data_IF_465175534698
#
_entry.id   IF_465175534698
#
_cell.length_a   1.000
_cell.length_b   1.000
_cell.length_c   1.000
_cell.angle_alpha   90.00
_cell.angle_beta   90.00
_cell.angle_gamma   90.00
#
_symmetry.space_group_name_H-M   'P 1'
#
loop_
_entity.id
_entity.type
_entity.pdbx_description
1 polymer ?
#
# COMPACT_ATOMS: atom_id res chain seq x y z
N UNK A 1 -3.29 -17.61 2.18
CA UNK A 1 -3.57 -16.62 3.20
C UNK A 1 -4.38 -16.75 4.47
N UNK A 2 -4.31 -16.14 5.65
CA UNK A 2 -5.28 -16.57 7.19
C UNK A 2 -6.19 -15.72 6.28
N UNK A 3 -6.67 -14.64 6.04
CA UNK A 3 -7.81 -13.71 5.64
C UNK A 3 -7.88 -12.88 4.02
N UNK A 4 -8.75 -12.51 3.86
CA UNK A 4 -8.80 -11.49 2.46
C UNK A 4 -9.61 -10.71 2.87
N UNK A 5 -9.43 -9.54 2.09
CA UNK A 5 -10.24 -7.96 2.07
C UNK A 5 -10.52 -7.64 1.12
N UNK A 6 -11.72 -7.02 0.29
CA UNK A 6 -11.72 -6.65 -0.57
C UNK A 6 -12.43 -4.87 0.04
N UNK A 7 -11.37 -3.76 -0.50
CA UNK A 7 -11.70 -2.87 -0.15
C UNK A 7 -12.54 -1.84 -1.69
N UNK A 8 -13.76 -1.27 -1.21
CA UNK A 8 -14.21 -0.84 -2.03
C UNK A 8 -15.21 0.33 -1.69
N UNK A 9 -15.53 0.96 -2.34
CA UNK A 9 -16.55 2.20 -1.76
C UNK A 9 -17.91 1.58 -1.94
N UNK A 10 -18.87 2.16 -0.41
CA UNK A 10 -20.26 1.63 -0.09
C UNK A 10 -21.09 1.86 -1.94
N UNK A 11 -20.75 2.61 -2.33
CA UNK A 11 -21.55 3.34 -3.76
C UNK A 11 -20.94 2.36 -4.86
N UNK A 12 -19.71 1.89 -4.79
CA UNK A 12 -19.63 1.40 -6.49
C UNK A 12 -20.25 -0.29 -6.04
N UNK A 13 -21.73 -0.42 -6.05
CA UNK A 13 -22.13 -1.35 -6.62
C UNK A 13 -22.01 -2.17 -7.71
N UNK A 14 -22.09 -1.43 -8.95
CA UNK A 14 -21.00 -1.86 -9.99
C UNK A 14 -20.01 -2.60 -10.02
N UNK A 15 -18.82 -2.11 -9.43
CA UNK A 15 -17.17 -2.93 -9.02
C UNK A 15 -17.59 -4.27 -8.32
N UNK A 16 -18.57 -4.48 -7.30
CA UNK A 16 -18.74 -5.03 -6.12
C UNK A 16 -19.14 -6.25 -6.86
N UNK A 17 -20.39 -5.79 -7.83
CA UNK A 17 -20.99 -7.20 -8.52
C UNK A 17 -19.74 -7.77 -9.41
N UNK A 18 -18.98 -7.21 -9.96
CA UNK A 18 -17.64 -7.93 -10.85
C UNK A 18 -16.92 -8.38 -10.01
N UNK A 19 -16.12 -8.12 -8.77
CA UNK A 19 -15.99 -8.63 -7.47
C UNK A 19 -16.69 -9.81 -7.74
N UNK A 20 -17.61 -10.39 -7.21
CA UNK A 20 -18.46 -11.53 -6.83
C UNK A 20 -18.36 -12.50 -8.20
N UNK A 21 -18.37 -12.28 -9.45
CA UNK A 21 -17.82 -13.05 -10.67
C UNK A 21 -16.64 -13.97 -10.42
N UNK A 22 -15.89 -12.78 -9.73
CA UNK A 22 -14.25 -13.01 -9.98
C UNK A 22 -14.03 -13.45 -8.95
N UNK A 23 -14.42 -13.78 -7.50
CA UNK A 23 -15.08 -14.44 -6.08
C UNK A 23 -15.38 -16.15 -6.60
N UNK A 24 -16.40 -15.87 -7.05
CA UNK A 24 -16.81 -17.31 -7.49
C UNK A 24 -16.12 -18.02 -8.96
N UNK A 25 -15.64 -17.03 -9.79
CA UNK A 25 -14.80 -17.79 -10.96
C UNK A 25 -13.63 -18.41 -9.97
N UNK A 26 -13.03 -17.99 -9.24
CA UNK A 26 -11.66 -18.76 -8.45
C UNK A 26 -12.19 -19.28 -6.67
N UNK A 27 -13.37 -19.56 -6.78
CA UNK A 27 -13.58 -20.04 -5.28
C UNK A 27 -12.92 -19.67 -4.03
N UNK A 28 -12.59 -18.19 -4.55
CA UNK A 28 -12.05 -17.29 -2.83
C UNK A 28 -13.32 -16.80 -1.77
N UNK A 29 -12.47 -16.38 -1.04
CA UNK A 29 -13.48 -16.46 0.04
C UNK A 29 -12.86 -14.62 0.88
N UNK A 30 -13.72 -13.57 0.55
CA UNK A 30 -13.01 -11.96 1.14
C UNK A 30 -14.45 -11.58 2.15
N UNK A 31 -13.40 -10.81 2.85
CA UNK A 31 -14.87 -9.74 3.54
C UNK A 31 -14.79 -8.50 2.87
N UNK A 32 -15.84 -8.00 2.59
CA UNK A 32 -15.63 -6.17 2.07
C UNK A 32 -15.32 -5.48 2.81
N UNK A 33 -14.59 -4.61 2.82
CA UNK A 33 -14.14 -3.30 3.26
C UNK A 33 -14.95 -1.93 2.94
N UNK A 34 -15.53 -1.09 3.61
CA UNK A 34 -16.28 0.03 3.24
C UNK A 34 -15.11 1.14 3.16
N UNK A 35 -14.35 1.21 1.98
CA UNK A 35 -14.02 2.55 1.72
C UNK A 35 -14.26 3.65 1.78
N UNK A 36 -13.54 4.73 2.44
CA UNK A 36 -13.48 6.41 2.53
C UNK A 36 -14.45 6.90 1.37
N UNK A 37 -15.21 7.55 1.60
CA UNK A 37 -15.80 8.53 0.29
C UNK A 37 -14.51 9.79 0.26
N UNK A 38 -13.99 10.50 -1.43
CA UNK A 38 -13.22 11.41 -0.91
C UNK A 38 -14.19 12.97 -0.74
N UNK A 39 -15.04 12.92 -0.58
CA UNK A 39 -16.48 13.57 -0.64
C UNK A 39 -16.68 13.80 1.25
N UNK A 40 -16.23 12.65 1.95
CA UNK A 40 -16.40 12.53 3.62
C UNK A 40 -16.08 13.61 3.99
N UNK A 41 -16.73 14.21 5.64
CA UNK A 41 -16.11 15.42 6.57
C UNK A 41 -14.75 14.85 7.20
N UNK A 42 -14.41 13.87 7.04
CA UNK A 42 -13.66 13.33 7.72
C UNK A 42 -12.24 13.64 7.14
N UNK A 43 -12.66 13.49 5.60
CA UNK A 43 -11.14 13.88 4.69
C UNK A 43 -10.88 15.31 5.08
N UNK A 44 -11.51 15.81 5.13
CA UNK A 44 -11.48 17.40 5.43
C UNK A 44 -10.90 17.87 6.66
N UNK A 45 -11.29 17.36 7.66
CA UNK A 45 -10.61 17.05 8.90
C UNK A 45 -9.04 16.42 9.32
N UNK A 46 -8.59 15.73 8.15
CA UNK A 46 -7.57 15.51 8.23
C UNK A 46 -6.73 16.39 7.17
N UNK A 47 -7.49 16.73 6.44
CA UNK A 47 -6.13 17.75 5.38
C UNK A 47 -6.13 18.81 6.38
N UNK A 48 -6.98 19.64 7.28
CA UNK A 48 -6.78 20.89 7.59
C UNK A 48 -5.66 20.24 9.01
N UNK A 49 -5.92 19.19 9.52
CA UNK A 49 -4.80 18.95 10.37
C UNK A 49 -3.40 18.51 10.01
N UNK A 50 -3.19 17.72 8.56
CA UNK A 50 -1.82 17.88 7.28
C UNK A 50 -1.14 19.33 7.72
N UNK A 51 -2.29 20.39 7.25
CA UNK A 51 -1.80 21.71 6.86
C UNK A 51 -1.31 22.31 8.23
N UNK A 52 -2.04 22.21 9.21
CA UNK A 52 -1.36 22.41 10.23
C UNK A 52 -0.30 21.95 11.20
N UNK A 53 -0.73 20.83 10.56
CA UNK A 53 1.19 19.99 11.15
C UNK A 53 2.58 20.28 10.29
N UNK A 54 2.00 20.76 9.02
CA UNK A 54 3.09 21.25 7.84
C UNK A 54 3.29 22.60 8.28
N UNK A 55 2.39 23.65 9.06
CA UNK A 55 2.70 25.26 9.67
C UNK A 55 3.66 25.19 11.11
N UNK A 56 2.78 24.39 11.40
CA UNK A 56 3.80 24.27 13.12
C UNK A 56 5.34 23.48 13.11
N UNK A 57 6.21 24.05 12.39
CA UNK A 57 7.49 23.67 12.75
C UNK A 57 7.75 22.29 12.49
N UNK A 58 8.22 21.40 11.48
CA UNK A 58 9.57 21.19 11.43
C UNK A 58 10.43 21.81 10.19
N UNK A 59 11.22 22.97 9.92
CA UNK A 59 12.18 23.07 8.66
C UNK A 59 13.10 21.59 8.89
N UNK A 60 12.71 21.10 8.29
CA UNK A 60 13.54 19.51 8.12
C UNK A 60 14.60 19.69 7.35
N UNK A 61 15.59 19.79 7.97
CA UNK A 61 16.89 19.20 7.11
C UNK A 61 17.34 18.00 6.79
N UNK A 62 17.57 18.09 5.42
CA UNK A 62 17.69 16.85 5.01
C UNK A 62 18.86 16.04 5.63
N UNK A 63 18.67 14.45 5.32
CA UNK A 63 20.07 13.52 5.73
C UNK A 63 21.53 14.29 5.21
N UNK A 64 21.35 15.07 3.77
CA UNK A 64 22.00 15.14 3.04
C UNK A 64 23.02 16.54 3.06
N UNK A 65 21.93 17.41 3.90
CA UNK A 65 22.35 18.62 4.18
C UNK A 65 23.79 18.51 5.07
N UNK A 66 25.04 18.73 5.41
CA UNK A 66 26.05 18.20 6.37
C UNK A 66 25.56 19.58 7.23
N UNK A 67 26.00 19.15 8.74
CA UNK A 67 26.09 20.04 9.56
C UNK A 67 27.00 21.27 9.23
N UNK A 68 27.30 22.24 8.00
CA UNK A 68 28.37 22.87 8.05
C UNK A 68 27.64 24.64 8.08
N UNK A 69 27.44 24.82 8.94
CA UNK A 69 27.15 26.32 9.47
C UNK A 69 25.63 26.78 9.05
N UNK A 70 25.24 27.83 10.34
CA UNK A 70 24.55 29.04 10.27
C UNK A 70 22.78 28.41 10.21
N UNK A 71 22.48 27.38 10.62
CA UNK A 71 20.38 27.33 10.72
C UNK A 71 19.92 27.80 11.78
N UNK A 72 18.94 28.26 11.52
CA UNK A 72 18.45 29.14 12.64
C UNK A 72 18.02 28.41 13.72
N UNK A 73 17.50 28.86 15.00
CA UNK A 73 17.52 28.40 16.19
C UNK A 73 16.07 27.38 16.45
N UNK A 74 14.91 27.28 15.16
CA UNK A 74 13.72 27.06 14.95
C UNK A 74 14.18 25.51 14.11
N UNK A 75 15.48 24.96 13.59
CA UNK A 75 15.00 24.01 12.70
C UNK A 75 15.04 22.22 13.55
N UNK A 76 13.95 21.89 13.62
CA UNK A 76 14.21 20.34 14.36
C UNK A 76 13.98 19.49 13.00
N UNK A 77 14.62 18.57 13.09
CA UNK A 77 15.43 17.74 11.90
C UNK A 77 13.82 16.37 11.95
N UNK A 78 14.05 15.79 11.02
CA UNK A 78 12.74 14.74 10.95
C UNK A 78 13.17 13.45 11.43
N UNK A 79 13.21 12.39 12.57
CA UNK A 79 13.39 11.47 12.89
C UNK A 79 12.42 10.42 13.07
N UNK A 80 13.18 9.65 12.59
CA UNK A 80 11.86 8.19 12.79
C UNK A 80 12.31 7.55 14.19
N UNK A 81 10.63 7.04 14.66
CA UNK A 81 11.08 6.79 16.28
C UNK A 81 11.60 5.14 16.23
N UNK A 82 12.54 5.18 17.22
CA UNK A 82 13.47 4.12 17.02
C UNK A 82 12.85 2.97 17.59
N UNK A 83 11.66 3.23 18.44
CA UNK A 83 10.84 1.51 18.84
C UNK A 83 10.27 1.17 17.92
N UNK A 84 9.95 1.23 17.06
CA UNK A 84 8.60 0.50 15.71
C UNK A 84 9.05 -0.72 15.38
N UNK A 85 10.36 -1.06 15.41
CA UNK A 85 10.54 -2.43 15.43
C UNK A 85 10.05 -3.16 16.53
N UNK A 86 10.27 -2.58 18.08
CA UNK A 86 9.93 -3.36 18.88
C UNK A 86 8.80 -3.47 19.04
N UNK A 87 8.29 -2.29 19.28
CA UNK A 87 6.64 -2.20 18.93
C UNK A 87 5.99 -3.27 17.49
N UNK A 88 6.89 -3.13 16.32
CA UNK A 88 5.89 -4.11 15.62
C UNK A 88 5.89 -5.77 16.18
N UNK A 89 6.92 -6.32 17.01
CA UNK A 89 6.91 -7.39 17.34
C UNK A 89 6.30 -7.46 18.88
N UNK A 90 5.95 -6.84 19.15
CA UNK A 90 4.70 -6.51 20.43
C UNK A 90 3.28 -6.80 20.13
N UNK A 91 2.66 -7.14 21.82
CA UNK A 91 1.26 -7.48 21.15
C UNK A 91 0.72 -6.54 21.76
N UNK A 92 1.06 -5.25 21.78
CA UNK A 92 0.37 -3.83 22.41
C UNK A 92 -0.58 -3.77 21.25
N UNK A 93 -1.67 -3.72 21.78
CA UNK A 93 -2.73 -2.63 20.58
C UNK A 93 -2.26 -1.24 20.63
N UNK A 94 -2.40 -1.06 19.01
CA UNK A 94 -1.65 0.43 18.14
C UNK A 94 -2.87 1.18 18.31
N UNK A 95 -3.14 2.17 18.89
CA UNK A 95 -4.18 2.89 18.55
C UNK A 95 -4.39 3.73 17.12
N UNK A 96 -5.26 3.69 16.40
CA UNK A 96 -5.69 4.01 15.15
C UNK A 96 -5.09 5.58 15.06
N UNK A 97 -5.59 6.51 16.07
CA UNK A 97 -4.91 7.92 16.40
C UNK A 97 -4.58 8.08 17.83
N UNK A 98 -3.65 8.49 17.55
CA UNK A 98 -3.08 8.08 19.01
C UNK A 98 -3.38 9.49 19.56
N UNK A 99 -3.35 9.30 21.16
CA UNK A 99 -3.77 10.17 22.21
C UNK A 99 -2.96 11.90 22.03
N UNK A 100 -1.47 11.12 21.73
CA UNK A 100 -0.47 12.83 21.83
C UNK A 100 -0.19 13.25 20.29
N UNK A 101 -0.95 12.24 18.96
CA UNK A 101 -0.93 12.63 17.91
C UNK A 101 -1.81 13.08 16.94
N UNK A 102 -3.35 12.60 17.68
CA UNK A 102 -4.23 13.29 16.85
C UNK A 102 -4.94 13.92 18.20
N UNK A 103 -4.81 15.40 18.81
CA UNK A 103 -6.63 15.60 18.82
C UNK A 103 -7.43 15.61 18.20
N UNK A 104 -8.48 14.81 18.71
CA UNK A 104 -9.29 14.08 18.03
C UNK A 104 -10.29 15.59 17.24
N UNK A 105 -10.48 15.26 15.93
CA UNK A 105 -11.03 16.54 14.85
C UNK A 105 -12.44 17.14 15.67
N UNK A 106 -12.03 18.17 16.47
CA UNK A 106 -13.54 18.45 16.52
C UNK A 106 -14.27 19.34 15.83
N UNK A 107 -15.25 19.22 16.01
CA UNK A 107 -16.12 19.94 14.83
C UNK A 107 -15.69 21.20 14.76
N UNK A 108 -15.12 22.16 13.50
CA UNK A 108 -14.41 23.89 13.97
C UNK A 108 -15.40 24.16 13.30
N UNK A 109 -15.89 25.58 14.32
CA UNK A 109 -17.28 25.63 13.88
C UNK A 109 -16.75 27.10 12.50
N UNK A 110 -16.86 26.64 11.36
CA UNK A 110 -16.59 27.06 10.15
C UNK A 110 -14.90 26.63 9.57
N UNK A 111 -15.29 25.17 8.78
CA UNK A 111 -14.54 24.96 8.38
C UNK A 111 -13.67 25.63 7.23
N UNK A 112 -12.04 25.56 7.35
CA UNK A 112 -11.47 26.51 6.33
C UNK A 112 -11.94 25.61 4.98
N UNK A 113 -11.82 26.50 3.41
CA UNK A 113 -12.24 26.07 2.36
C UNK A 113 -11.28 25.04 2.09
N UNK A 114 -10.88 23.67 1.61
CA UNK A 114 -10.13 23.01 1.06
C UNK A 114 -9.28 23.70 -0.02
N UNK A 115 -8.45 23.59 0.02
CA UNK A 115 -7.32 23.93 -1.15
C UNK A 115 -5.78 22.84 -1.20
N UNK A 116 -5.88 22.48 -2.11
CA UNK A 116 -4.36 21.54 -2.82
C UNK A 116 -3.38 21.94 -2.35
N UNK A 117 -2.76 21.49 -1.61
CA UNK A 117 -1.28 21.11 -1.12
C UNK A 117 -0.28 20.18 -1.62
N UNK A 118 1.02 20.39 -1.93
CA UNK A 118 2.12 19.62 -2.21
C UNK A 118 2.35 18.36 -1.55
N UNK A 119 3.04 17.78 -2.23
CA UNK A 119 3.18 15.98 -1.33
C UNK A 119 4.62 15.74 -0.98
N UNK A 120 4.84 15.66 0.27
CA UNK A 120 6.16 15.27 0.29
C UNK A 120 7.19 14.11 -0.84
N UNK A 121 8.08 14.94 -1.21
CA UNK A 121 9.32 13.95 -2.15
C UNK A 121 9.95 12.88 -1.42
N UNK A 122 10.29 13.08 -0.07
CA UNK A 122 10.82 12.29 0.58
C UNK A 122 10.91 12.03 2.00
N UNK A 123 11.29 11.76 2.85
CA UNK A 123 10.59 11.94 4.80
C UNK A 123 9.73 12.99 5.17
N UNK A 124 9.94 14.50 4.86
CA UNK A 124 9.17 15.16 4.38
C UNK A 124 9.68 16.46 4.19
N UNK A 125 10.23 16.75 2.96
CA UNK A 125 10.78 17.73 2.00
C UNK A 125 9.29 17.58 1.35
N UNK A 126 8.39 18.44 1.79
CA UNK A 126 7.24 19.12 1.35
C UNK A 126 7.29 19.58 -0.12
N UNK A 127 6.70 19.61 -1.05
CA UNK A 127 6.70 20.59 -2.19
C UNK A 127 5.79 21.64 -1.89
N UNK A 128 6.01 22.91 -2.08
CA UNK A 128 4.82 24.57 -2.54
C UNK A 128 3.99 24.01 -3.46
N UNK A 129 2.61 24.48 -3.66
CA UNK A 129 1.75 23.61 -4.14
C UNK A 129 1.74 24.83 -5.44
N UNK A 130 1.86 24.72 -6.58
CA UNK A 130 1.72 25.52 -7.82
C UNK A 130 0.90 24.65 -9.39
N UNK A 131 -0.17 25.71 -9.70
CA UNK A 131 -1.17 25.09 -10.75
C UNK A 131 0.12 24.08 -12.05
N UNK A 132 0.86 24.06 -11.96
CA UNK A 132 1.79 22.90 -12.91
C UNK A 132 2.52 21.81 -12.07
N UNK A 133 2.06 21.52 -10.99
CA UNK A 133 2.71 20.12 -10.56
C UNK A 133 2.14 18.96 -10.83
N UNK A 134 2.49 18.03 -11.02
CA UNK A 134 2.41 17.33 -11.83
C UNK A 134 1.11 16.60 -10.56
N UNK A 135 -0.23 16.29 -11.14
CA UNK A 135 -1.30 15.71 -10.49
C UNK A 135 -0.88 15.00 -9.13
N UNK A 136 0.05 13.76 -9.55
CA UNK A 136 0.39 12.95 -8.42
C UNK A 136 1.48 13.27 -7.28
N UNK A 137 1.81 14.48 -7.60
CA UNK A 137 2.53 15.34 -6.07
C UNK A 137 1.60 16.56 -5.85
N UNK A 138 -0.12 15.87 -6.22
CA UNK A 138 -0.69 17.31 -5.33
C UNK A 138 -1.69 16.53 -4.16
N UNK A 139 -1.32 16.64 -3.16
CA UNK A 139 -2.51 16.12 -2.01
C UNK A 139 -3.85 16.17 -2.05
N UNK A 140 -4.52 15.09 -2.45
CA UNK A 140 -6.18 15.58 -2.97
C UNK A 140 -6.90 14.68 -1.88
N UNK A 141 -8.14 15.44 -1.70
CA UNK A 141 -9.38 14.58 -0.46
C UNK A 141 -9.28 12.95 -1.15
N UNK A 142 -9.24 12.79 -2.44
CA UNK A 142 -9.26 11.31 -2.70
C UNK A 142 -8.27 10.75 -2.17
N UNK A 143 -7.04 11.42 -2.11
CA UNK A 143 -5.63 10.67 -2.19
C UNK A 143 -5.63 10.76 -0.65
N UNK A 144 -6.30 10.89 0.49
CA UNK A 144 -6.35 11.35 1.50
C UNK A 144 -7.75 9.85 1.91
N UNK A 145 -8.30 10.16 1.41
CA UNK A 145 -9.47 9.29 1.74
C UNK A 145 -8.82 7.48 1.32
N UNK A 146 -8.10 7.21 0.04
CA UNK A 146 -7.28 6.26 -0.47
C UNK A 146 -6.30 5.69 1.22
N UNK A 147 -5.60 6.71 1.29
CA UNK A 147 -4.96 6.33 2.39
C UNK A 147 -5.51 5.63 3.69
N UNK A 148 -6.48 6.89 4.52
CA UNK A 148 -7.49 6.11 5.21
C UNK A 148 -8.33 4.72 5.30
N UNK A 149 -8.64 4.23 4.07
CA UNK A 149 -9.42 3.36 3.77
C UNK A 149 -8.16 2.34 3.80
N UNK A 150 -6.79 2.05 3.32
CA UNK A 150 -6.10 1.33 3.62
C UNK A 150 -5.92 1.26 5.34
N UNK A 151 -5.31 2.17 5.70
CA UNK A 151 -4.56 2.21 7.44
C UNK A 151 -5.95 1.75 8.32
N UNK A 152 -7.05 2.24 7.72
CA UNK A 152 -8.02 1.05 8.19
C UNK A 152 -7.99 0.17 8.34
N UNK A 153 -7.88 -0.88 7.09
CA UNK A 153 -7.42 -2.30 7.07
C UNK A 153 -6.51 -2.79 7.68
N UNK A 154 -5.29 -2.17 7.90
CA UNK A 154 -3.92 -2.26 8.15
C UNK A 154 -3.91 -2.43 9.57
N UNK A 155 -5.04 -1.31 10.47
CA UNK A 155 -5.01 -1.07 11.89
C UNK A 155 -5.75 -2.52 12.19
N UNK A 156 -6.51 -2.82 11.54
CA UNK A 156 -7.77 -4.01 11.93
C UNK A 156 -6.65 -5.28 11.93
N UNK A 157 -5.79 -5.38 11.19
CA UNK A 157 -4.80 -6.90 10.94
C UNK A 157 -3.85 -6.30 11.94
N UNK A 158 -3.46 -5.23 11.90
CA UNK A 158 -2.24 -5.01 13.61
C UNK A 158 -2.63 -5.17 14.55
N UNK A 159 -4.45 -5.13 15.32
CA UNK A 159 -4.36 -5.23 16.47
C UNK A 159 -5.33 -6.58 16.38
N UNK A 160 -5.52 -7.34 15.27
CA UNK A 160 -6.05 -8.80 15.06
C UNK A 160 -5.65 -9.52 16.34
N UNK A 161 -6.77 -10.21 17.38
CA UNK A 161 -5.85 -10.96 18.52
C UNK A 161 -5.88 -12.21 18.29
N UNK A 162 -6.31 -12.82 17.48
CA UNK A 162 -6.68 -14.34 17.24
C UNK A 162 -5.89 -15.22 16.13
N UNK A 163 -4.79 -14.12 15.43
CA UNK A 163 -3.82 -14.54 14.50
C UNK A 163 -2.25 -14.04 14.86
N UNK A 164 -1.52 -14.98 14.61
CA UNK A 164 -0.09 -14.66 15.32
C UNK A 164 0.58 -13.79 14.39
N UNK A 165 1.65 -13.10 14.44
CA UNK A 165 2.67 -12.32 14.08
C UNK A 165 3.05 -12.46 12.66
N UNK A 166 3.11 -13.93 12.38
CA UNK A 166 3.34 -14.28 11.04
C UNK A 166 2.46 -14.60 9.99
N UNK A 167 0.77 -14.67 10.72
CA UNK A 167 -0.25 -15.02 9.74
C UNK A 167 -0.31 -13.61 8.24
N UNK A 168 -0.57 -14.21 7.40
CA UNK A 168 -0.64 -13.45 6.06
C UNK A 168 -2.25 -13.20 5.90
N UNK A 169 -2.81 -11.57 5.34
CA UNK A 169 -3.55 -10.98 4.90
C UNK A 169 -3.41 -10.39 3.66
N UNK A 170 -4.58 -10.85 2.68
CA UNK A 170 -4.50 -10.34 1.45
C UNK A 170 -5.56 -8.97 1.11
N UNK A 171 -4.63 -7.85 0.82
CA UNK A 171 -5.88 -6.71 0.48
C UNK A 171 -5.66 -6.17 -0.86
N UNK A 172 -7.27 -6.36 -1.46
CA UNK A 172 -7.71 -6.17 -2.83
C UNK A 172 -8.38 -4.66 -2.79
N UNK A 173 -8.42 -4.13 -4.43
CA UNK A 173 -9.26 -3.11 -4.19
C UNK A 173 -10.14 -3.33 -5.44
N UNK A 174 -11.16 -2.50 -5.62
CA UNK A 174 -12.37 -3.45 -6.42
C UNK A 174 -12.30 -3.24 -8.00
N UNK A 175 -11.38 -3.30 -8.47
CA UNK A 175 -10.70 -2.51 -9.67
C UNK A 175 -9.47 -3.15 -10.14
N UNK A 176 -9.61 -4.98 -10.03
CA UNK A 176 -8.86 -5.48 -10.40
C UNK A 176 -9.57 -6.76 -11.41
N UNK A 177 -8.22 -7.61 -11.92
CA UNK A 177 -8.65 -9.02 -12.58
C UNK A 177 -7.13 -10.11 -11.94
N UNK A 178 -7.39 -11.20 -12.19
CA UNK A 178 -6.26 -11.86 -11.28
C UNK A 178 -6.03 -13.26 -12.27
N UNK A 179 -4.79 -13.71 -12.29
CA UNK A 179 -4.31 -15.16 -13.05
C UNK A 179 -5.50 -16.09 -12.39
N UNK A 180 -6.26 -17.28 -13.23
CA UNK A 180 -6.95 -18.17 -13.39
C UNK A 180 -6.73 -18.79 -12.02
N UNK A 181 -5.38 -19.88 -11.82
CA UNK A 181 -4.66 -20.53 -11.02
C UNK A 181 -3.58 -19.35 -10.18
N UNK A 182 -4.05 -18.30 -9.67
CA UNK A 182 -3.35 -17.45 -8.16
C UNK A 182 -3.20 -18.65 -7.60
N UNK A 183 -4.48 -19.27 -6.72
CA UNK A 183 -4.31 -20.47 -5.49
C UNK A 183 -2.86 -20.91 -5.50
N UNK A 184 -2.82 -21.55 -7.19
CA UNK A 184 -1.64 -22.67 -7.16
C UNK A 184 -0.08 -21.73 -7.41
N UNK A 185 -0.39 -20.69 -7.97
CA UNK A 185 0.85 -19.84 -8.05
C UNK A 185 1.77 -19.50 -6.94
N UNK A 186 0.18 -18.57 -5.78
CA UNK A 186 0.73 -18.41 -4.89
C UNK A 186 1.22 -19.61 -3.92
N UNK A 187 0.90 -20.72 -3.54
CA UNK A 187 1.51 -21.84 -2.69
C UNK A 187 2.88 -22.20 -3.13
N UNK A 188 3.31 -22.21 -4.00
CA UNK A 188 4.55 -22.29 -4.69
C UNK A 188 5.60 -20.42 -4.41
N UNK A 189 4.82 -20.01 -4.81
CA UNK A 189 5.97 -18.90 -4.25
C UNK A 189 6.02 -18.55 -2.87
N UNK A 190 5.04 -18.67 -2.05
CA UNK A 190 4.73 -18.92 -0.43
C UNK A 190 6.30 -19.61 -0.03
N UNK A 191 6.83 -20.11 -0.19
CA UNK A 191 7.66 -21.10 0.15
C UNK A 191 9.15 -20.70 0.55
N UNK A 192 9.16 -19.05 -1.09
CA UNK A 192 10.26 -18.65 -1.10
C UNK A 192 10.89 -17.42 -0.45
N UNK A 193 9.56 -17.14 0.66
CA UNK A 193 9.30 -15.74 1.56
C UNK A 193 10.26 -15.90 2.33
N UNK A 194 11.38 -14.89 2.83
CA UNK A 194 12.43 -15.23 4.13
C UNK A 194 10.74 -14.96 5.46
N UNK A 195 11.76 -15.29 6.56
CA UNK A 195 10.58 -15.22 7.62
C UNK A 195 10.13 -13.56 8.41
N UNK A 196 11.08 -12.86 8.01
CA UNK A 196 10.97 -11.33 8.29
C UNK A 196 10.56 -10.33 7.17
N UNK A 197 9.25 -11.17 6.19
CA UNK A 197 9.04 -10.30 5.13
C UNK A 197 7.64 -9.81 5.85
N UNK A 198 7.15 -8.18 5.50
CA UNK A 198 6.33 -7.70 6.09
C UNK A 198 5.38 -7.76 4.69
N UNK A 199 5.32 -7.44 3.33
CA UNK A 199 4.49 -6.74 2.27
C UNK A 199 4.84 -7.49 1.52
N UNK A 200 3.58 -8.41 0.11
CA UNK A 200 4.22 -8.95 -1.07
C UNK A 200 2.87 -7.96 -2.09
N UNK A 201 3.57 -7.10 -2.96
CA UNK A 201 3.00 -6.83 -3.97
C UNK A 201 2.46 -7.99 -5.16
N UNK A 202 1.13 -7.85 -5.35
CA UNK A 202 0.77 -9.16 -6.03
C UNK A 202 0.27 -8.97 -7.43
N UNK A 203 0.64 -7.56 -7.35
CA UNK A 203 0.85 -6.86 -8.59
C UNK A 203 1.28 -5.30 -7.88
N UNK A 204 1.78 -4.09 -9.28
CA UNK A 204 2.04 -3.40 -8.96
C UNK A 204 2.23 -2.55 -10.21
N UNK A 205 2.91 -1.31 -9.94
CA UNK A 205 2.19 0.00 -11.04
C UNK A 205 4.00 1.09 -10.97
N UNK A 206 4.81 1.44 -11.79
CA UNK A 206 5.56 2.27 -12.15
C UNK A 206 7.14 1.92 -11.35
N UNK A 207 7.05 0.80 -11.39
CA UNK A 207 8.61 0.24 -11.14
C UNK A 207 9.28 -0.89 -11.94
N UNK A 208 10.54 -1.11 -12.03
CA UNK A 208 11.42 -2.02 -12.81
C UNK A 208 11.71 -3.31 -11.31
N UNK A 209 10.95 -4.01 -11.14
CA UNK A 209 11.35 -4.75 -9.97
C UNK A 209 12.39 -6.15 -10.50
N UNK A 210 12.07 -6.68 -11.72
CA UNK A 210 13.29 -7.47 -12.25
C UNK A 210 14.75 -6.73 -11.95
N UNK A 211 15.34 -5.67 -11.68
CA UNK A 211 16.53 -5.46 -11.67
C UNK A 211 16.96 -6.13 -10.14
N UNK A 212 16.12 -6.09 -9.03
CA UNK A 212 16.83 -7.21 -8.01
C UNK A 212 16.54 -8.76 -8.41
N UNK A 213 17.30 -9.30 -8.15
CA UNK A 213 17.38 -10.77 -8.28
C UNK A 213 16.26 -11.69 -7.69
N UNK A 214 15.86 -12.66 -8.61
CA UNK A 214 14.35 -13.07 -7.98
C UNK A 214 14.92 -14.23 -6.37
N UNK A 215 13.72 -14.33 -5.88
CA UNK A 215 13.85 -15.28 -4.76
C UNK A 215 14.34 -17.09 -5.09
N UNK A 216 15.12 -17.36 -4.61
CA UNK A 216 15.16 -19.06 -5.32
C UNK A 216 13.96 -19.80 -5.04
N UNK A 217 13.18 -20.45 -5.89
CA UNK A 217 12.19 -21.16 -5.74
C UNK A 217 12.15 -22.50 -4.75
N UNK A 218 11.72 -22.56 -3.84
CA UNK A 218 11.31 -23.51 -2.69
C UNK A 218 10.29 -24.51 -3.37
N UNK A 219 11.15 -25.55 -3.40
CA UNK A 219 9.94 -26.70 -3.85
C UNK A 219 10.12 -27.60 -2.90
N UNK A 220 8.63 -27.99 -2.11
CA UNK A 220 8.60 -28.52 -1.21
C UNK A 220 8.74 -30.19 -1.12
N UNK A 221 8.67 -30.80 -2.21
CA UNK A 221 9.35 -32.09 -3.13
C UNK A 221 9.57 -32.30 -4.40
N UNK A 222 9.94 -32.96 -4.60
CA UNK A 222 10.07 -33.57 -6.11
C UNK A 222 8.42 -33.50 -6.87
N UNK A 223 7.89 -33.31 -7.15
CA UNK A 223 6.65 -32.64 -7.55
C UNK A 223 6.96 -34.32 -8.74
N UNK A 224 5.91 -35.27 -8.33
CA UNK A 224 6.03 -36.32 -9.30
C UNK A 224 5.45 -35.62 -10.46
N UNK A 225 6.24 -35.53 -11.44
CA UNK A 225 6.14 -35.27 -12.94
C UNK A 225 5.35 -36.28 -13.49
N UNK A 226 3.98 -36.92 -12.75
CA UNK A 226 2.97 -37.48 -13.53
C UNK A 226 2.19 -36.47 -14.30
N UNK A 227 3.21 -36.44 -15.88
CA UNK A 227 2.38 -36.02 -16.64
C UNK A 227 2.14 -34.77 -16.54
N UNK A 228 2.92 -33.37 -16.65
CA UNK A 228 3.57 -32.80 -17.49
C UNK A 228 3.81 -33.47 -19.46
N UNK A 229 2.46 -33.75 -19.93
CA UNK A 229 2.17 -34.48 -21.20
C UNK A 229 3.32 -32.85 -21.48
N UNK A 230 4.08 -33.08 -22.59
CA UNK A 230 5.16 -32.10 -23.39
C UNK A 230 3.91 -32.00 -24.18
N UNK A 231 3.05 -30.78 -24.19
CA UNK A 231 2.34 -30.29 -25.27
C UNK A 231 3.45 -29.62 -26.18
N UNK A 232 3.85 -30.43 -27.07
CA UNK A 232 4.32 -29.71 -28.57
C UNK A 232 3.42 -28.81 -28.83
N UNK A 233 3.89 -27.61 -28.53
CA UNK A 233 3.40 -26.21 -29.21
C UNK A 233 4.20 -24.86 -28.42
N UNK A 234 4.83 -24.37 -28.32
CA UNK A 234 5.04 -23.21 -28.03
C UNK A 234 4.48 -22.82 -26.78
N UNK A 235 4.65 -23.09 -25.72
CA UNK A 235 4.14 -22.78 -24.36
C UNK A 235 5.28 -21.68 -23.47
N UNK A 236 5.77 -20.69 -23.69
CA UNK A 236 6.69 -20.61 -22.97
C UNK A 236 5.84 -20.20 -21.51
N UNK A 237 6.06 -21.41 -20.44
CA UNK A 237 5.70 -20.97 -18.90
C UNK A 237 5.74 -20.01 -18.58
N UNK A 238 5.49 -19.04 -18.80
CA UNK A 238 5.76 -17.73 -17.85
C UNK A 238 6.11 -18.21 -16.33
N UNK A 239 7.26 -18.07 -15.66
CA UNK A 239 7.37 -18.71 -14.39
C UNK A 239 7.14 -16.98 -13.45
N UNK A 240 6.54 -16.82 -12.92
CA UNK A 240 6.20 -16.11 -11.73
C UNK A 240 7.37 -15.82 -11.01
N UNK A 241 7.75 -15.04 -10.65
CA UNK A 241 9.13 -15.19 -9.43
C UNK A 241 9.06 -13.71 -8.20
N UNK A 242 9.58 -13.95 -7.19
CA UNK A 242 9.22 -13.17 -6.03
C UNK A 242 10.73 -11.80 -6.17
N UNK A 243 10.16 -11.01 -6.44
CA UNK A 243 11.66 -9.98 -6.20
C UNK A 243 11.73 -9.48 -5.02
N UNK A 244 13.09 -8.77 -4.69
CA UNK A 244 13.10 -7.91 -3.54
C UNK A 244 12.35 -6.74 -4.39
N UNK A 245 11.69 -5.88 -3.58
CA UNK A 245 11.07 -4.92 -4.12
C UNK A 245 12.26 -3.45 -4.37
N UNK A 246 11.72 -2.61 -4.79
CA UNK A 246 12.40 -1.64 -5.01
C UNK A 246 11.70 -0.53 -4.71
N UNK A 247 10.42 -0.26 -5.55
CA UNK A 247 9.79 1.13 -5.63
C UNK A 247 8.68 0.70 -6.25
N UNK A 248 8.02 -0.15 -5.40
CA UNK A 248 6.25 -0.69 -6.13
C UNK A 248 5.65 0.36 -5.75
N UNK A 249 4.25 0.95 -6.69
CA UNK A 249 3.51 1.71 -6.73
C UNK A 249 1.88 0.61 -6.79
N UNK A 250 1.59 1.77 -6.64
CA UNK A 250 -0.69 0.72 -6.73
C UNK A 250 -0.21 0.10 -5.67
N UNK A 251 -1.58 0.61 -4.76
CA UNK A 251 -1.96 -0.84 -4.24
C UNK A 251 -3.63 -1.58 -4.30
N UNK A 252 -3.59 -1.71 -5.32
CA UNK A 252 -4.71 -2.57 -6.01
C UNK A 252 -4.85 -4.37 -5.60
N UNK A 253 -3.19 -4.58 -5.16
CA UNK A 253 -3.48 -6.16 -4.40
C UNK A 253 -2.08 -6.69 -3.67
N UNK A 254 -1.88 -6.63 -2.33
CA UNK A 254 -1.11 -6.82 -1.89
C UNK A 254 -1.38 -7.79 -0.89
N UNK A 255 -0.22 -8.49 -0.48
CA UNK A 255 -0.37 -9.12 0.74
C UNK A 255 0.54 -8.87 2.23
N UNK A 256 0.01 -8.50 3.40
CA UNK A 256 0.89 -8.36 4.25
C UNK A 256 0.92 -9.11 5.38
N UNK A 257 1.71 -9.54 6.22
CA UNK A 257 2.32 -9.92 7.29
C UNK A 257 1.67 -9.36 8.47
N UNK A 258 1.25 -10.31 9.85
CA UNK A 258 0.20 -9.12 10.77
C UNK A 258 1.23 -8.24 11.31
N UNK A 259 2.81 -8.67 11.39
CA UNK A 259 4.11 -8.19 11.95
C UNK A 259 4.03 -6.82 11.34
N UNK A 260 4.40 -7.18 9.54
CA UNK A 260 4.36 -5.94 9.07
C UNK A 260 3.07 -5.19 8.85
N UNK A 261 2.23 -5.33 8.86
CA UNK A 261 1.27 -4.41 8.78
C UNK A 261 1.23 -3.79 10.37
N UNK A 262 1.43 -4.30 11.08
CA UNK A 262 2.04 -3.65 12.74
C UNK A 262 2.83 -2.29 12.27
N UNK A 263 4.58 -2.52 11.70
CA UNK A 263 5.08 -1.92 11.26
C UNK A 263 4.55 -0.86 10.14
N UNK A 264 4.11 -1.25 9.44
CA UNK A 264 3.74 -0.47 8.35
C UNK A 264 2.44 0.77 9.34
N UNK A 265 1.35 0.12 9.99
CA UNK A 265 1.22 1.21 10.65
C UNK A 265 1.40 2.46 11.68
N UNK A 266 3.08 2.15 12.23
CA UNK A 266 3.53 2.99 12.96
C UNK A 266 4.15 3.91 12.34
N UNK A 267 4.58 3.69 11.21
CA UNK A 267 5.24 4.21 10.10
C UNK A 267 4.05 5.38 9.68
N UNK A 268 3.19 4.94 9.31
CA UNK A 268 1.83 5.65 8.23
C UNK A 268 1.14 6.55 8.98
N UNK A 269 1.46 6.53 10.77
CA UNK A 269 0.61 7.16 11.46
C UNK A 269 1.79 8.34 11.92
N UNK A 270 2.59 8.15 11.62
CA UNK A 270 3.32 9.26 12.37
C UNK A 270 3.65 10.47 12.17
N UNK A 271 3.21 11.80 12.82
CA UNK A 271 2.42 12.62 12.39
C UNK A 271 3.26 13.62 11.33
N UNK A 272 5.00 13.81 11.24
CA UNK A 272 5.45 14.09 9.97
C UNK A 272 5.33 13.76 8.70
N UNK A 273 4.90 12.43 9.16
CA UNK A 273 4.58 11.42 7.43
C UNK A 273 3.58 11.33 7.06
N UNK A 274 2.45 11.09 8.07
CA UNK A 274 1.36 10.23 7.97
C UNK A 274 0.46 11.12 6.72
N UNK A 275 0.07 10.96 5.72
CA UNK A 275 -0.69 11.66 4.79
C UNK A 275 0.20 12.72 3.99
N UNK A 276 1.39 12.79 4.31
CA UNK A 276 2.46 13.44 3.58
C UNK A 276 1.95 13.21 2.00
N UNK A 277 1.74 12.51 1.73
CA UNK A 277 1.53 12.03 -0.10
C UNK A 277 0.35 11.19 0.02
N UNK A 278 -0.17 10.42 -1.34
CA UNK A 278 -0.54 9.12 -2.04
C UNK A 278 0.30 7.95 -0.72
N UNK A 279 -0.67 7.18 -0.44
CA UNK A 279 -0.46 5.93 0.32
C UNK A 279 0.32 4.68 -0.44
N UNK A 280 0.19 4.83 -1.68
CA UNK A 280 1.23 4.00 -2.33
C UNK A 280 2.48 4.36 -2.91
N UNK A 281 2.71 5.62 -2.78
CA UNK A 281 3.96 6.61 -2.65
C UNK A 281 4.80 6.55 -1.76
N UNK A 282 3.89 6.34 -0.35
CA UNK A 282 4.57 6.24 1.05
C UNK A 282 5.20 5.38 1.50
N UNK A 283 4.41 3.92 1.14
CA UNK A 283 4.60 2.78 1.35
C UNK A 283 5.66 2.56 0.49
N UNK A 284 5.88 2.81 -1.21
CA UNK A 284 7.03 2.57 -1.86
C UNK A 284 8.30 3.70 -1.08
N UNK A 285 8.26 4.47 -0.94
CA UNK A 285 9.28 5.56 0.24
C UNK A 285 9.75 4.50 0.94
N UNK A 286 8.94 4.08 1.82
CA UNK A 286 9.27 3.22 3.40
C UNK A 286 10.45 1.94 2.81
N UNK A 287 9.89 1.44 1.38
CA UNK A 287 10.49 0.51 1.17
C UNK A 287 11.88 0.78 0.40
N UNK A 288 12.16 2.04 -0.14
CA UNK A 288 13.18 2.51 -0.85
C UNK A 288 14.31 2.83 0.21
N UNK A 289 13.69 3.17 1.27
CA UNK A 289 14.67 3.11 2.84
C UNK A 289 15.19 2.35 3.28
N UNK A 290 14.22 1.49 2.99
CA UNK A 290 14.95 -0.05 3.54
C UNK A 290 14.14 -0.37 5.03
N UNK A 291 12.94 0.42 5.29
CA UNK A 291 12.04 0.42 6.46
C UNK A 291 11.16 -0.17 6.55
N UNK A 292 11.00 -1.06 5.07
CA UNK A 292 9.79 -2.12 5.09
C UNK A 292 10.41 -3.52 4.39
N UNK A 293 10.01 -4.72 4.81
CA UNK A 293 10.91 -5.87 3.99
C UNK A 293 9.64 -6.28 2.89
N UNK A 294 9.68 -5.71 1.75
CA UNK A 294 8.88 -6.22 0.48
C UNK A 294 9.31 -6.61 -0.22
N UNK A 295 8.57 -7.79 -0.96
CA UNK A 295 8.77 -8.47 -2.38
C UNK A 295 7.50 -8.25 -3.10
N UNK A 296 7.87 -8.40 -4.46
CA UNK A 296 6.99 -8.25 -6.03
C UNK A 296 6.74 -9.34 -6.82
N UNK A 297 5.88 -9.61 -6.82
CA UNK A 297 5.60 -11.03 -7.74
C UNK A 297 5.97 -10.67 -8.95
N UNK A 298 6.46 -10.82 -9.84
CA UNK A 298 6.78 -10.52 -11.27
C UNK A 298 6.60 -11.82 -12.23
N UNK A 299 6.30 -11.68 -13.71
CA UNK A 299 4.84 -10.79 -13.86
C UNK A 299 3.75 -10.86 -12.77
N UNK A 300 3.09 -9.70 -12.41
CA UNK A 300 2.25 -9.97 -11.51
C UNK A 300 1.29 -10.70 -12.07
N UNK A 301 0.57 -11.04 -10.84
CA UNK A 301 -0.52 -11.48 -10.88
C UNK A 301 -1.86 -11.47 -10.42
N UNK A 302 -2.10 -10.34 -9.94
CA UNK A 302 -3.14 -9.48 -10.16
C UNK A 302 -2.98 -8.09 -10.71
N UNK A 303 -4.12 -7.70 -11.73
CA UNK A 303 -3.66 -6.56 -12.56
C UNK A 303 -4.84 -5.36 -12.34
N UNK A 304 -4.49 -4.43 -12.51
CA UNK A 304 -5.72 -3.30 -11.94
C UNK A 304 -6.70 -3.13 -13.89
N UNK A 305 -7.93 -3.26 -13.67
CA UNK A 305 -8.57 -3.11 -14.87
C UNK A 305 -8.58 -1.15 -15.39
N UNK A 306 -8.77 -1.31 -16.37
CA UNK A 306 -8.65 0.34 -16.80
C UNK A 306 -10.06 0.84 -17.31
N UNK A 307 -10.79 -0.44 -17.21
CA UNK A 307 -12.85 0.02 -17.87
C UNK A 307 -13.42 1.41 -17.40
N UNK A 308 -12.89 1.24 -16.11
CA UNK A 308 -13.63 2.46 -14.92
C UNK A 308 -13.69 3.59 -15.27
N UNK A 309 -13.84 4.91 -14.80
CA UNK A 309 -13.09 6.18 -14.02
C UNK A 309 -12.70 5.56 -12.89
N UNK A 310 -11.25 6.06 -12.29
CA UNK A 310 -10.45 6.26 -11.09
C UNK A 310 -11.79 7.05 -10.21
N UNK A 311 -11.65 6.54 -9.16
CA UNK A 311 -12.41 7.20 -7.70
C UNK A 311 -10.92 8.55 -7.14
N UNK A 312 -10.22 8.23 -7.48
CA UNK A 312 -8.53 8.85 -6.96
C UNK A 312 -8.39 9.86 -7.87
N UNK A 313 -7.49 9.32 -9.53
CA UNK A 313 -7.25 10.43 -9.92
C UNK A 313 -8.13 10.56 -11.64
N UNK A 314 -7.74 11.62 -11.88
CA UNK A 314 -8.57 11.97 -13.14
C UNK A 314 -8.45 10.60 -14.57
N UNK A 315 -9.74 10.58 -15.10
CA UNK A 315 -9.70 9.36 -16.01
C UNK A 315 -9.82 7.89 -15.31
N UNK A 316 -9.12 6.87 -15.90
CA UNK A 316 -9.12 5.53 -16.10
C UNK A 316 -7.87 5.16 -15.10
N UNK A 317 -7.31 5.79 -14.61
CA UNK A 317 -5.69 6.14 -13.90
C UNK A 317 -4.39 6.39 -14.82
N UNK A 318 -3.57 6.15 -14.04
CA UNK A 318 -2.07 6.27 -14.58
C UNK A 318 -2.09 5.30 -16.20
N UNK A 319 -0.58 5.95 -16.64
CA UNK A 319 -0.33 4.85 -18.13
C UNK A 319 -0.11 3.81 -18.24
N UNK A 320 0.29 2.88 -17.00
CA UNK A 320 0.63 1.71 -16.57
C UNK A 320 -0.06 0.69 -16.80
N UNK A 321 0.66 -0.24 -17.55
CA UNK A 321 -0.62 -1.16 -17.73
C UNK A 321 0.59 -2.53 -17.70
N UNK A 322 -0.11 -3.83 -17.30
CA UNK A 322 0.26 -4.60 -16.89
C UNK A 322 -0.82 -5.92 -17.73
N UNK A 323 0.02 -7.39 -17.98
CA UNK A 323 -1.29 -8.73 -18.70
C UNK A 323 -1.38 -9.27 -17.95
N UNK A 324 -2.07 -10.13 -17.36
CA UNK A 324 -2.45 -11.54 -16.76
C UNK A 324 -2.19 -12.57 -18.50
N UNK A 325 -1.55 -13.47 -18.43
CA UNK A 325 -1.73 -14.75 -18.76
C UNK A 325 -3.00 -15.39 -19.76
N UNK A 326 -3.57 -15.87 -18.13
CA UNK A 326 -5.33 -16.37 -18.17
C UNK A 326 -5.57 -15.41 -17.55
N UNK A 327 -6.24 -14.44 -17.06
CA UNK A 327 -7.42 -14.05 -16.89
C UNK A 327 -9.09 -14.27 -16.80
N UNK A 328 -9.46 -13.57 -15.42
CA UNK A 328 -10.49 -14.31 -15.54
C UNK A 328 -11.84 -13.40 -16.53
N UNK A 329 -11.73 -12.01 -16.05
CA UNK A 329 -12.22 -10.84 -16.57
C UNK A 329 -12.27 -10.55 -17.82
#
# INVERSE_FOLDING_TARGET
ASKMHMLTLPARKDRRLRMETLREALGLEWTYVDGLQSTNELTQEIWEWVIRVRDDRPTVINDTESRHSGLPPASIGFAWPENIDQLALSSVPIDFWGDTIWSTPSAIHNPTPYHPAGCAVNNYRILGFTPELPEHLVLTRARIACWYSHISIIHSIANNKELDLDSAYVIFEDDIDMEKDITQRLSILWNSLPQDWDIVFLGHCWSDEKKNPPLPVMLTEPVKVGHIKTASQNTTLTIHQLHPSNQPKCTHAYAVSKRGARRLLLYLRYPPFAYSRAVDQAISWLIEIGRINSYTVVPSLVVQTKEDVSDISPGTGGGWTERLLDGVL
#
